data_IF_827006037124
#
_entry.id   IF_827006037124
#
_cell.length_a   1.000
_cell.length_b   1.000
_cell.length_c   1.000
_cell.angle_alpha   90.00
_cell.angle_beta   90.00
_cell.angle_gamma   90.00
#
_symmetry.space_group_name_H-M   'P 1'
#
loop_
_entity.id
_entity.type
_entity.pdbx_description
1 polymer ?
#
# COMPACT_ATOMS: atom_id res chain seq x y z
N UNK A 1 -57.26 -28.11 -19.63
CA UNK A 1 -56.73 -27.45 -20.57
C UNK A 1 -57.30 -26.31 -20.55
N UNK A 2 -57.10 -25.44 -19.73
CA UNK A 2 -55.94 -24.02 -19.61
C UNK A 2 -55.64 -23.66 -21.11
N UNK A 3 -55.94 -22.35 -21.34
CA UNK A 3 -55.31 -21.43 -22.33
C UNK A 3 -56.11 -19.87 -22.44
N UNK A 4 -56.43 -19.41 -21.49
CA UNK A 4 -56.18 -17.86 -21.66
C UNK A 4 -55.92 -17.08 -22.60
N UNK A 5 -56.79 -15.95 -22.59
CA UNK A 5 -56.89 -14.43 -23.31
C UNK A 5 -55.88 -14.27 -22.95
N UNK A 6 -55.23 -13.70 -24.23
CA UNK A 6 -53.95 -12.23 -24.16
C UNK A 6 -55.03 -10.93 -24.53
N UNK A 7 -54.69 -10.48 -23.68
CA UNK A 7 -55.39 -8.79 -23.63
C UNK A 7 -53.92 -8.06 -23.83
N UNK A 8 -53.84 -7.03 -24.96
CA UNK A 8 -53.14 -6.59 -25.47
C UNK A 8 -52.92 -5.17 -24.13
N UNK A 9 -51.51 -4.41 -24.68
CA UNK A 9 -51.69 -2.74 -24.59
C UNK A 9 -50.70 -2.51 -24.08
N UNK A 10 -50.03 -1.32 -24.86
CA UNK A 10 -48.80 -0.30 -25.26
C UNK A 10 -48.76 0.30 -24.26
N UNK A 11 -47.57 0.50 -24.10
CA UNK A 11 -47.03 1.88 -23.15
C UNK A 11 -46.00 2.06 -23.43
N UNK A 12 -45.31 3.28 -24.53
CA UNK A 12 -45.34 4.63 -24.30
C UNK A 12 -43.59 4.77 -23.49
N UNK A 13 -42.74 5.78 -24.51
CA UNK A 13 -41.39 6.65 -24.11
C UNK A 13 -41.20 7.26 -23.32
N UNK A 14 -40.12 6.78 -22.89
CA UNK A 14 -39.42 8.14 -21.84
C UNK A 14 -38.07 8.15 -22.43
N UNK A 15 -37.22 9.38 -23.15
CA UNK A 15 -36.25 9.27 -23.67
C UNK A 15 -36.00 10.36 -22.33
N UNK A 16 -34.65 10.31 -21.34
CA UNK A 16 -34.19 11.32 -20.45
C UNK A 16 -32.56 10.93 -20.48
N UNK A 17 -32.84 12.40 -21.18
CA UNK A 17 -31.41 12.97 -21.27
C UNK A 17 -30.12 12.63 -19.83
N UNK A 18 -29.37 12.34 -19.82
CA UNK A 18 -28.35 12.09 -18.85
C UNK A 18 -27.32 13.72 -19.07
N UNK A 19 -27.47 14.52 -18.00
CA UNK A 19 -27.16 15.64 -18.12
C UNK A 19 -25.65 15.17 -17.25
N UNK A 20 -24.14 15.57 -18.27
CA UNK A 20 -22.82 15.35 -17.82
C UNK A 20 -22.82 16.31 -16.69
N UNK A 21 -22.78 15.70 -15.47
CA UNK A 21 -22.15 16.65 -13.94
C UNK A 21 -20.87 16.94 -13.91
N UNK A 22 -20.33 17.32 -14.54
CA UNK A 22 -18.33 18.11 -14.21
C UNK A 22 -18.43 17.87 -12.75
N UNK A 23 -18.03 16.70 -11.71
CA UNK A 23 -17.61 17.54 -10.37
C UNK A 23 -15.95 17.94 -10.73
N UNK A 24 -16.16 19.28 -10.35
CA UNK A 24 -14.63 20.19 -10.22
C UNK A 24 -13.95 19.29 -9.06
N UNK A 25 -12.98 18.64 -8.65
CA UNK A 25 -11.98 18.42 -8.33
C UNK A 25 -11.76 19.98 -7.32
N UNK A 26 -11.86 19.84 -6.67
CA UNK A 26 -10.88 21.31 -6.60
C UNK A 26 -11.23 21.36 -4.82
N UNK A 27 -9.84 21.08 -3.62
CA UNK A 27 -9.34 21.86 -2.76
C UNK A 27 -8.46 21.06 -2.09
N UNK A 28 -6.99 21.42 -2.56
CA UNK A 28 -5.78 21.17 -1.65
C UNK A 28 -5.89 21.16 -0.05
N UNK A 29 -6.63 20.27 0.50
CA UNK A 29 -6.20 20.78 2.01
C UNK A 29 -4.76 20.51 2.29
N UNK A 30 -4.19 21.44 2.27
CA UNK A 30 -2.71 22.17 3.45
C UNK A 30 -3.10 21.94 5.12
N UNK A 31 -3.10 20.36 5.76
CA UNK A 31 -3.11 20.57 6.92
C UNK A 31 -2.18 20.67 7.68
N UNK A 32 -1.69 22.10 8.20
CA UNK A 32 -0.64 22.60 8.55
C UNK A 32 -0.51 22.19 9.96
N UNK A 33 0.54 21.28 10.17
CA UNK A 33 0.69 20.80 11.18
C UNK A 33 1.32 21.89 12.13
N UNK A 34 0.39 22.36 13.30
CA UNK A 34 0.69 23.56 14.05
C UNK A 34 1.55 22.83 15.61
N UNK A 35 3.01 23.28 14.99
CA UNK A 35 3.65 22.69 16.00
C UNK A 35 3.99 23.71 17.02
N UNK A 36 3.53 24.27 18.42
CA UNK A 36 4.05 24.87 19.07
C UNK A 36 5.60 25.23 19.31
N UNK A 37 6.41 26.66 19.31
CA UNK A 37 7.71 26.54 19.37
C UNK A 37 8.11 26.20 21.01
N UNK A 38 9.19 24.97 21.21
CA UNK A 38 9.77 24.86 22.53
C UNK A 38 11.01 25.73 22.98
N UNK A 39 10.53 25.98 24.39
CA UNK A 39 12.06 27.37 24.59
C UNK A 39 13.45 26.47 24.04
N UNK A 40 13.93 28.19 23.63
CA UNK A 40 15.28 27.85 23.42
C UNK A 40 16.57 27.88 24.65
N UNK A 41 17.16 26.85 24.59
CA UNK A 41 17.99 27.41 25.84
C UNK A 41 19.21 27.78 25.31
N UNK A 42 19.77 28.84 26.33
CA UNK A 42 20.79 29.82 25.64
C UNK A 42 22.25 29.84 25.08
N UNK A 43 22.97 30.50 24.37
CA UNK A 43 23.45 29.93 23.12
C UNK A 43 24.76 29.32 23.42
N UNK A 44 25.48 28.04 23.37
CA UNK A 44 27.14 27.47 23.59
C UNK A 44 27.81 28.34 22.36
N UNK A 45 28.26 28.66 22.51
CA UNK A 45 29.70 29.23 21.78
C UNK A 45 30.44 27.92 21.20
N UNK A 46 29.74 27.55 20.17
CA UNK A 46 30.24 26.16 19.41
C UNK A 46 31.45 26.56 18.14
N UNK A 47 32.28 26.17 18.13
CA UNK A 47 33.52 26.41 16.83
C UNK A 47 32.72 26.34 15.98
N UNK A 48 32.76 27.59 14.78
CA UNK A 48 32.12 27.31 13.41
C UNK A 48 32.74 26.14 12.47
N UNK A 49 31.92 24.83 12.80
CA UNK A 49 32.66 23.40 11.32
C UNK A 49 32.82 24.15 10.25
N UNK A 50 33.78 23.96 9.25
CA UNK A 50 33.98 24.31 7.81
C UNK A 50 33.00 23.52 7.16
N UNK A 51 32.54 24.30 6.22
CA UNK A 51 31.30 23.73 5.82
C UNK A 51 31.24 22.33 4.85
N UNK A 52 30.57 21.54 5.26
CA UNK A 52 30.46 20.25 4.26
C UNK A 52 29.62 20.76 3.66
N UNK A 53 30.06 20.53 2.17
CA UNK A 53 29.35 20.37 1.36
C UNK A 53 28.44 19.43 1.16
N UNK A 54 27.04 20.21 1.31
CA UNK A 54 26.00 18.76 1.67
C UNK A 54 25.44 18.30 0.09
N UNK A 55 26.14 17.03 -0.16
CA UNK A 55 25.61 16.31 -1.58
C UNK A 55 24.57 16.01 -1.65
N UNK A 56 23.26 16.65 -0.25
CA UNK A 56 21.98 16.20 -0.26
C UNK A 56 21.13 16.90 -1.40
N UNK A 57 21.38 16.63 -2.96
CA UNK A 57 19.92 16.66 -3.04
C UNK A 57 19.03 15.37 -2.97
N UNK A 58 18.02 16.16 -3.20
CA UNK A 58 17.03 15.07 -2.87
C UNK A 58 17.13 13.68 -3.90
N UNK A 59 17.52 12.44 -3.21
CA UNK A 59 17.64 11.66 -4.36
C UNK A 59 16.68 10.43 -4.29
N UNK A 60 15.91 11.25 -5.56
CA UNK A 60 14.54 10.09 -5.87
C UNK A 60 15.58 8.74 -6.42
N UNK A 61 14.52 7.82 -6.09
CA UNK A 61 14.79 6.25 -6.19
C UNK A 61 14.22 6.02 -7.74
N UNK A 62 13.43 7.50 -8.26
CA UNK A 62 12.12 7.18 -9.48
C UNK A 62 13.15 6.78 -10.90
N UNK A 63 13.08 6.03 -11.55
CA UNK A 63 13.30 6.54 -12.94
C UNK A 63 12.36 5.70 -13.73
N UNK A 64 11.43 6.86 -14.27
CA UNK A 64 10.20 6.40 -15.08
C UNK A 64 9.43 5.60 -14.12
N UNK A 65 8.68 4.41 -14.96
CA UNK A 65 7.89 4.38 -13.77
C UNK A 65 7.92 2.84 -13.09
N UNK A 66 9.65 2.88 -12.87
CA UNK A 66 10.05 2.25 -11.53
C UNK A 66 10.82 2.76 -10.49
N UNK A 67 10.93 2.24 -9.06
CA UNK A 67 11.45 2.91 -8.14
C UNK A 67 12.57 1.53 -7.54
N UNK A 68 13.35 2.05 -7.29
CA UNK A 68 14.34 1.54 -6.04
C UNK A 68 15.22 2.49 -4.99
N UNK A 69 14.46 1.38 -4.05
CA UNK A 69 14.82 2.19 -2.69
C UNK A 69 16.49 2.41 -2.61
N UNK A 70 16.51 3.44 -2.21
CA UNK A 70 18.46 3.54 -2.40
C UNK A 70 19.04 2.96 -1.30
N UNK A 71 17.86 3.01 0.20
CA UNK A 71 18.93 2.45 1.22
C UNK A 71 18.58 0.34 1.45
N UNK A 72 17.66 0.53 1.12
CA UNK A 72 17.36 -1.12 1.40
C UNK A 72 17.44 -2.03 -0.41
N UNK A 73 17.30 -1.40 -1.05
CA UNK A 73 17.66 -2.25 -2.29
C UNK A 73 16.37 -2.72 -2.60
N UNK A 74 14.93 -2.41 -2.02
CA UNK A 74 13.63 -2.37 -2.48
C UNK A 74 13.53 -1.88 -3.88
N UNK A 75 12.82 -2.81 -4.70
CA UNK A 75 12.13 -1.77 -5.55
C UNK A 75 10.70 -2.44 -6.33
N UNK A 76 10.35 -1.60 -7.56
CA UNK A 76 8.50 -1.67 -8.04
C UNK A 76 8.68 -1.49 -9.13
N UNK A 77 8.12 -1.60 -10.07
CA UNK A 77 7.46 -1.58 -11.20
C UNK A 77 5.99 -1.28 -11.46
N UNK A 78 5.46 -0.59 -11.75
CA UNK A 78 4.19 0.09 -12.04
C UNK A 78 3.54 0.43 -13.54
N UNK A 79 2.42 0.38 -13.87
CA UNK A 79 1.44 0.48 -15.18
C UNK A 79 1.48 1.95 -14.17
N UNK A 80 1.88 2.85 -15.97
CA UNK A 80 1.52 4.60 -15.69
C UNK A 80 0.27 4.88 -16.01
N UNK A 81 -0.42 3.86 -16.78
CA UNK A 81 -1.58 4.42 -16.82
C UNK A 81 -2.93 4.26 -16.13
N UNK A 82 -2.29 3.05 -15.20
CA UNK A 82 -3.00 2.82 -13.82
C UNK A 82 -2.62 3.37 -12.63
N UNK A 83 -1.44 3.53 -12.63
CA UNK A 83 -0.87 3.76 -11.18
C UNK A 83 -0.22 5.50 -11.18
N UNK A 84 -0.61 6.23 -10.31
CA UNK A 84 0.62 7.28 -10.47
C UNK A 84 0.94 7.65 -8.80
N UNK A 85 2.53 8.33 -8.83
CA UNK A 85 3.19 8.33 -7.64
C UNK A 85 2.58 9.43 -7.16
N UNK A 86 2.06 9.31 -5.92
CA UNK A 86 1.27 10.34 -4.90
C UNK A 86 2.76 10.67 -3.59
N UNK A 87 3.81 10.18 -3.25
CA UNK A 87 4.62 10.91 -2.79
C UNK A 87 6.00 9.57 -2.96
N UNK A 88 7.10 10.13 -2.25
CA UNK A 88 8.28 9.59 -2.52
C UNK A 88 8.79 10.21 -1.12
N UNK A 89 9.57 9.35 -0.08
CA UNK A 89 10.43 9.92 1.14
C UNK A 89 11.63 9.25 0.87
N UNK A 90 13.09 9.54 1.35
CA UNK A 90 14.25 8.76 1.64
C UNK A 90 14.66 9.60 2.27
N UNK A 91 15.00 8.95 3.61
CA UNK A 91 15.69 9.69 4.94
C UNK A 91 16.60 8.78 5.05
N UNK A 92 17.80 8.94 6.29
CA UNK A 92 18.56 7.77 6.52
C UNK A 92 18.69 6.33 6.50
N UNK A 93 17.50 6.11 7.44
CA UNK A 93 17.34 5.24 7.83
C UNK A 93 15.32 4.51 7.48
N UNK A 94 14.85 5.14 6.51
CA UNK A 94 13.69 5.17 5.69
C UNK A 94 13.57 4.84 4.46
N UNK A 95 13.12 4.48 3.56
CA UNK A 95 12.79 4.45 1.86
C UNK A 95 11.30 4.28 2.07
N UNK A 96 10.92 5.58 1.26
CA UNK A 96 8.78 4.82 1.17
C UNK A 96 8.76 5.28 0.02
N UNK A 97 7.71 4.70 -0.66
CA UNK A 97 6.67 5.21 -2.35
C UNK A 97 5.31 5.33 -1.91
N UNK A 98 4.71 6.15 -2.52
CA UNK A 98 2.82 5.84 -2.60
C UNK A 98 3.10 5.65 -3.68
N UNK A 99 2.19 5.03 -3.98
CA UNK A 99 0.86 4.69 -5.27
C UNK A 99 -0.30 5.18 -4.95
N UNK A 100 -1.23 5.80 -6.13
CA UNK A 100 -2.25 5.58 -5.98
C UNK A 100 -3.03 5.17 -7.20
N UNK A 101 -4.49 4.85 -6.85
CA UNK A 101 -5.51 4.83 -8.00
C UNK A 101 -6.46 5.48 -7.67
N UNK A 102 -7.87 6.17 -8.86
CA UNK A 102 -8.88 6.78 -8.03
C UNK A 102 -9.31 6.32 -7.25
N UNK A 103 -8.79 4.50 -6.61
CA UNK A 103 -10.08 3.97 -5.45
C UNK A 103 -8.78 3.26 -4.80
N UNK A 104 -8.35 3.37 -4.65
CA UNK A 104 -6.82 2.67 -3.49
C UNK A 104 -5.61 3.54 -3.60
N UNK A 105 -4.38 3.36 -2.10
CA UNK A 105 -3.31 3.29 -2.15
C UNK A 105 -2.70 2.63 -1.60
N UNK A 106 -1.47 2.44 -2.45
CA UNK A 106 -0.20 1.64 -1.86
C UNK A 106 1.04 2.19 -1.17
N UNK A 107 1.38 1.73 -0.30
CA UNK A 107 2.43 1.96 0.51
C UNK A 107 3.53 1.07 0.04
N UNK A 108 4.90 0.97 -0.14
CA UNK A 108 6.24 0.21 0.18
C UNK A 108 6.75 0.61 0.94
N UNK A 109 7.31 0.27 2.08
CA UNK A 109 8.04 0.98 3.20
C UNK A 109 9.27 0.17 3.72
N UNK A 110 10.58 0.41 3.53
CA UNK A 110 11.54 -0.02 3.85
C UNK A 110 12.39 0.70 4.82
N UNK A 111 12.66 0.16 5.99
CA UNK A 111 13.24 1.01 7.60
C UNK A 111 13.59 -0.11 8.27
N UNK A 112 14.72 0.71 9.08
CA UNK A 112 15.56 -0.17 10.45
C UNK A 112 14.88 -0.25 11.61
N UNK A 113 13.80 -1.12 11.98
CA UNK A 113 12.87 -1.70 13.08
C UNK A 113 12.94 -3.29 12.51
N UNK A 114 12.19 -3.59 14.21
CA UNK A 114 11.99 -4.83 14.07
C UNK A 114 12.60 -6.28 14.09
N UNK A 115 14.33 -6.09 14.23
CA UNK A 115 15.23 -7.05 14.18
C UNK A 115 14.55 -8.70 14.26
N UNK A 116 14.24 -9.18 13.24
CA UNK A 116 14.08 -10.22 12.65
C UNK A 116 12.28 -10.69 12.98
N UNK A 117 11.25 -9.78 13.38
CA UNK A 117 10.09 -9.48 14.00
C UNK A 117 9.13 -9.16 13.48
N UNK A 118 8.60 -9.91 12.07
CA UNK A 118 7.81 -9.33 11.11
C UNK A 118 6.35 -8.98 12.24
N UNK A 119 6.33 -10.37 13.02
CA UNK A 119 4.89 -9.89 13.92
C UNK A 119 4.57 -9.10 14.74
N UNK A 120 5.76 -8.54 15.63
CA UNK A 120 5.85 -7.08 16.33
C UNK A 120 5.24 -6.10 15.39
N UNK A 121 6.08 -6.15 14.38
CA UNK A 121 5.68 -5.02 13.11
C UNK A 121 4.21 -4.67 12.84
N UNK A 122 3.86 -6.06 12.68
CA UNK A 122 2.11 -5.63 12.43
C UNK A 122 1.43 -5.80 13.20
N UNK A 123 1.72 -6.00 14.82
CA UNK A 123 1.15 -5.29 15.61
C UNK A 123 1.20 -4.40 15.94
N UNK A 124 2.64 -3.36 16.25
CA UNK A 124 2.67 -1.92 16.15
C UNK A 124 1.71 -1.38 14.85
N UNK A 125 2.20 -1.95 13.43
CA UNK A 125 0.71 -1.23 12.22
C UNK A 125 -0.49 -1.52 12.41
N UNK A 126 -1.39 -2.85 13.36
CA UNK A 126 -2.45 -2.58 13.87
C UNK A 126 -2.89 -1.68 14.85
N UNK A 127 -1.34 -1.20 15.98
CA UNK A 127 -1.96 -0.08 16.76
C UNK A 127 -1.92 1.05 16.57
N UNK A 128 -1.27 1.31 15.32
CA UNK A 128 -1.25 2.57 14.66
C UNK A 128 -2.57 2.69 13.73
N UNK A 129 -2.87 2.12 13.01
CA UNK A 129 -4.36 2.03 12.27
C UNK A 129 -4.98 2.50 13.52
N UNK A 130 -5.55 1.43 14.51
CA UNK A 130 -6.04 2.08 15.77
C UNK A 130 -6.22 3.65 16.32
N UNK A 131 -5.16 3.65 16.62
CA UNK A 131 -4.89 5.09 16.92
C UNK A 131 -4.58 6.39 16.29
N UNK A 132 -5.09 5.91 14.97
CA UNK A 132 -5.71 7.87 14.30
C UNK A 132 -6.41 8.47 14.45
N UNK A 133 -6.74 8.96 14.54
CA UNK A 133 -7.85 10.24 15.52
C UNK A 133 -9.27 9.77 14.93
N UNK A 134 -9.36 9.66 13.13
CA UNK A 134 -10.94 9.75 13.25
C UNK A 134 -11.30 7.32 12.99
N UNK A 135 -10.28 6.80 13.53
CA UNK A 135 -10.81 5.56 13.28
C UNK A 135 -11.38 5.12 14.68
N UNK A 136 -12.82 4.66 14.37
CA UNK A 136 -13.39 4.47 16.01
C UNK A 136 -13.57 2.41 16.09
N UNK A 137 -13.29 1.93 15.11
CA UNK A 137 -13.26 0.60 14.79
C UNK A 137 -12.05 0.05 13.81
N UNK A 138 -11.37 -1.12 14.11
CA UNK A 138 -10.52 -1.71 13.74
C UNK A 138 -10.56 -3.53 13.81
N UNK A 139 -11.39 -4.36 12.86
CA UNK A 139 -11.48 -5.69 13.09
C UNK A 139 -10.85 -6.21 12.19
N UNK A 140 -10.31 -7.65 12.22
CA UNK A 140 -9.32 -8.76 11.58
C UNK A 140 -10.56 -9.30 10.31
N UNK A 141 -10.24 -9.11 9.00
CA UNK A 141 -10.88 -9.61 7.94
C UNK A 141 -10.78 -11.58 7.42
N UNK A 142 -10.46 -12.55 8.53
CA UNK A 142 -9.99 -13.87 8.22
C UNK A 142 -10.24 -14.10 6.96
N UNK A 143 -11.64 -14.06 6.59
CA UNK A 143 -12.30 -14.62 5.52
C UNK A 143 -11.88 -14.09 4.19
N UNK A 144 -11.50 -13.25 3.96
CA UNK A 144 -10.73 -12.75 2.60
C UNK A 144 -10.44 -12.77 2.21
N UNK A 145 -9.61 -13.26 0.66
CA UNK A 145 -8.06 -13.14 0.15
C UNK A 145 -7.51 -11.73 0.42
N UNK A 146 -5.89 -12.15 0.59
CA UNK A 146 -5.32 -11.18 0.80
C UNK A 146 -4.28 -11.10 -0.83
N UNK A 147 -3.81 -10.06 -0.79
CA UNK A 147 -3.27 -9.50 -1.70
C UNK A 147 -1.73 -11.11 -1.98
N UNK A 148 -1.96 -11.31 -3.50
CA UNK A 148 -0.25 -12.08 -3.75
C UNK A 148 0.95 -11.11 -4.01
N UNK A 149 1.73 -11.19 -2.99
CA UNK A 149 2.93 -10.84 -2.98
C UNK A 149 4.35 -11.43 -3.76
N UNK A 150 4.21 -12.50 -3.69
CA UNK A 150 4.68 -13.32 -4.47
C UNK A 150 5.63 -14.29 -3.39
N UNK A 151 5.37 -13.97 -2.15
CA UNK A 151 6.14 -14.24 -1.13
C UNK A 151 5.45 -14.96 0.24
N UNK A 152 6.23 -15.80 0.50
CA UNK A 152 5.94 -17.06 1.59
C UNK A 152 6.26 -17.03 3.05
N UNK A 153 7.44 -15.83 3.10
CA UNK A 153 7.95 -15.19 5.10
C UNK A 153 7.18 -14.47 5.34
N UNK A 154 6.76 -13.97 6.63
CA UNK A 154 6.49 -12.60 7.00
C UNK A 154 5.38 -12.62 7.76
N UNK A 155 4.47 -11.55 8.17
CA UNK A 155 3.28 -11.39 9.03
C UNK A 155 2.71 -10.37 8.62
N UNK A 156 0.99 -11.06 8.11
CA UNK A 156 0.15 -10.11 7.13
C UNK A 156 -1.06 -10.44 7.87
N UNK A 157 -1.97 -9.20 7.84
CA UNK A 157 -3.51 -9.07 7.76
C UNK A 157 -4.24 -8.22 7.14
N UNK A 158 -5.82 -8.50 6.78
CA UNK A 158 -6.46 -7.52 6.22
C UNK A 158 -7.16 -7.11 7.57
N UNK A 159 -7.37 -5.86 7.72
CA UNK A 159 -8.04 -5.01 8.58
C UNK A 159 -9.09 -4.29 7.86
N UNK A 160 -10.46 -4.45 8.29
CA UNK A 160 -11.59 -3.68 8.14
C UNK A 160 -11.49 -2.48 8.95
N UNK A 161 -12.00 -1.38 8.58
CA UNK A 161 -11.59 -0.25 8.85
C UNK A 161 -13.27 0.58 8.81
N UNK A 162 -13.55 0.85 10.12
CA UNK A 162 -14.59 2.34 10.22
C UNK A 162 -14.22 3.48 10.93
N UNK A 163 -14.02 4.82 9.95
CA UNK A 163 -13.71 6.48 10.67
C UNK A 163 -15.20 7.28 10.24
N UNK A 164 -14.92 7.71 11.38
CA UNK A 164 -15.90 8.84 11.34
C UNK A 164 -15.61 10.12 10.93
N UNK A 165 -15.84 10.68 9.45
CA UNK A 165 -15.36 12.12 8.93
C UNK A 165 -15.82 13.19 9.66
N UNK A 166 -15.13 14.35 9.30
CA UNK A 166 -15.54 15.53 10.11
C UNK A 166 -17.25 16.09 9.88
N UNK A 167 -17.92 15.39 8.52
CA UNK A 167 -19.36 15.51 8.07
C UNK A 167 -20.19 14.69 8.96
N UNK A 168 -19.11 13.07 9.64
CA UNK A 168 -20.09 13.16 10.42
C UNK A 168 -19.90 11.63 9.39
N UNK A 169 -20.06 11.14 8.74
CA UNK A 169 -20.25 10.61 7.54
C UNK A 169 -19.52 9.27 8.48
N UNK A 170 -19.42 8.22 8.06
CA UNK A 170 -18.77 6.34 8.50
C UNK A 170 -18.29 6.23 7.04
N UNK A 171 -16.97 6.40 6.66
CA UNK A 171 -15.97 5.94 6.08
C UNK A 171 -15.94 4.23 6.24
N UNK A 172 -15.69 3.06 5.18
CA UNK A 172 -15.47 1.70 5.70
C UNK A 172 -14.81 1.23 4.69
N UNK A 173 -13.43 1.44 4.98
CA UNK A 173 -12.38 1.08 4.41
C UNK A 173 -12.04 -0.20 4.65
N UNK A 174 -10.81 -0.86 4.06
CA UNK A 174 -10.11 -1.99 4.22
C UNK A 174 -8.39 -1.75 4.15
N UNK A 175 -7.54 -2.05 4.96
CA UNK A 175 -6.35 -2.29 5.29
C UNK A 175 -5.64 -3.32 5.16
N UNK A 176 -4.77 -3.79 3.87
CA UNK A 176 -4.33 -4.60 3.85
C UNK A 176 -2.49 -4.37 5.01
N UNK A 177 -2.06 -5.17 5.46
CA UNK A 177 -0.67 -4.71 5.86
C UNK A 177 -0.03 -6.54 5.73
N UNK A 178 1.59 -6.31 5.29
CA UNK A 178 2.34 -7.35 5.29
C UNK A 178 3.70 -6.82 5.51
N UNK A 179 4.23 -7.15 6.77
CA UNK A 179 5.49 -7.04 7.08
C UNK A 179 6.72 -8.16 6.85
N UNK A 180 7.68 -8.11 6.71
CA UNK A 180 8.58 -8.58 6.22
C UNK A 180 9.96 -8.33 6.80
N UNK A 181 11.00 -9.43 6.62
CA UNK A 181 12.04 -9.18 7.04
C UNK A 181 13.02 -8.87 5.53
N UNK A 182 13.90 -7.75 5.98
CA UNK A 182 14.57 -7.30 4.94
C UNK A 182 16.52 -8.15 5.71
N UNK A 183 17.54 -7.86 4.34
CA UNK A 183 18.79 -8.48 4.84
C UNK A 183 19.48 -6.90 5.90
N UNK A 184 19.96 -7.46 7.03
CA UNK A 184 21.05 -6.62 7.81
C UNK A 184 19.63 -5.82 8.66
N UNK A 185 18.27 -6.45 9.20
CA UNK A 185 18.03 -6.32 9.98
C UNK A 185 16.67 -5.32 9.44
N UNK A 186 16.54 -4.71 9.15
CA UNK A 186 15.19 -3.92 8.23
C UNK A 186 14.03 -4.65 8.17
N UNK A 187 13.34 -3.73 7.82
CA UNK A 187 11.92 -4.51 7.78
C UNK A 187 11.24 -3.28 6.41
N UNK A 188 10.33 -4.80 5.64
CA UNK A 188 9.21 -3.62 4.19
C UNK A 188 8.00 -4.54 5.02
N UNK A 189 7.41 -3.22 5.14
CA UNK A 189 6.13 -2.75 5.01
C UNK A 189 5.00 -2.82 3.76
N UNK A 190 4.39 -3.29 3.48
CA UNK A 190 3.15 -3.17 2.36
C UNK A 190 1.93 -2.43 3.20
N UNK A 191 1.29 -1.86 2.45
CA UNK A 191 0.18 -1.42 3.02
C UNK A 191 -0.58 -0.73 2.15
N UNK A 192 -1.70 -1.56 1.95
CA UNK A 192 -2.97 -1.32 0.53
C UNK A 192 -4.11 -0.76 1.35
N UNK A 193 -4.47 0.41 0.71
CA UNK A 193 -6.15 1.24 1.42
C UNK A 193 -6.77 1.08 0.25
N UNK A 194 -8.05 0.78 0.87
CA UNK A 194 -8.73 0.64 -0.13
C UNK A 194 -10.55 1.05 0.36
N UNK A 195 -11.53 1.60 -0.37
CA UNK A 195 -13.08 1.64 0.59
C UNK A 195 -13.68 -0.38 0.22
N UNK A 196 -14.22 -0.35 0.79
CA UNK A 196 -14.78 -1.67 1.51
C UNK A 196 -15.38 -2.20 0.08
N UNK A 197 -16.12 -1.25 -0.52
CA UNK A 197 -17.15 -1.73 -2.20
C UNK A 197 -16.06 -1.89 -3.14
N UNK A 198 -15.08 -1.22 -3.22
CA UNK A 198 -13.74 -1.31 -3.97
C UNK A 198 -13.17 -2.72 -4.03
N UNK A 199 -12.55 -3.32 -3.37
CA UNK A 199 -11.76 -4.32 -2.48
C UNK A 199 -12.03 -5.38 -3.61
N UNK A 200 -12.92 -5.76 -3.84
CA UNK A 200 -13.25 -7.46 -4.52
C UNK A 200 -12.53 -6.39 -6.21
N UNK A 201 -12.78 -5.64 -6.71
CA UNK A 201 -12.23 -4.68 -8.17
C UNK A 201 -10.55 -4.69 -8.03
N UNK A 202 -10.22 -3.70 -7.08
CA UNK A 202 -9.21 -3.35 -6.69
C UNK A 202 -8.20 -4.25 -6.19
N UNK A 203 -8.03 -6.02 -6.00
CA UNK A 203 -7.28 -7.18 -5.68
C UNK A 203 -6.70 -7.67 -6.70
N UNK A 204 -7.52 -7.34 -7.94
CA UNK A 204 -6.20 -8.15 -8.82
C UNK A 204 -5.44 -7.09 -9.72
N UNK A 205 -5.61 -5.54 -9.11
CA UNK A 205 -5.20 -4.41 -9.55
C UNK A 205 -3.75 -4.63 -8.59
N UNK A 206 -3.73 -4.76 -7.65
CA UNK A 206 -2.68 -4.76 -6.45
C UNK A 206 -1.74 -5.88 -6.84
N UNK A 207 -2.65 -7.65 -6.85
CA UNK A 207 -1.66 -8.05 -7.34
C UNK A 207 -0.84 -7.81 -8.63
N UNK A 208 -1.27 -7.52 -9.92
CA UNK A 208 -0.60 -7.07 -10.56
C UNK A 208 0.47 -6.35 -10.05
N UNK A 209 0.14 -5.24 -9.20
CA UNK A 209 1.42 -4.01 -8.86
C UNK A 209 2.36 -5.07 -8.32
N UNK A 210 1.57 -5.77 -7.04
CA UNK A 210 2.60 -6.54 -6.34
C UNK A 210 3.32 -8.08 -7.14
N UNK A 211 3.05 -8.27 -8.52
CA UNK A 211 3.76 -9.16 -8.78
C UNK A 211 4.97 -8.82 -9.40
N UNK A 212 5.32 -7.14 -9.39
CA UNK A 212 6.47 -6.20 -9.49
C UNK A 212 7.27 -6.01 -9.26
N UNK A 213 6.94 -6.80 -7.46
CA UNK A 213 7.72 -5.97 -6.44
C UNK A 213 9.59 -6.81 -6.31
N UNK A 214 10.32 -6.25 -6.45
CA UNK A 214 11.68 -6.82 -5.74
C UNK A 214 12.00 -6.53 -4.64
N UNK A 215 12.68 -7.80 -3.66
CA UNK A 215 12.71 -7.20 -2.68
C UNK A 215 14.31 -8.18 -1.85
N UNK A 216 15.86 -7.46 -1.84
CA UNK A 216 16.52 -8.13 -1.47
C UNK A 216 16.52 -9.85 -0.63
N UNK A 217 17.05 -10.64 -0.99
CA UNK A 217 17.16 -11.76 -0.64
C UNK A 217 15.76 -13.04 -0.42
N UNK A 218 14.24 -11.60 -1.02
CA UNK A 218 13.85 -13.03 -1.66
C UNK A 218 14.15 -13.97 -2.99
N UNK A 219 14.42 -15.17 -2.27
CA UNK A 219 14.65 -16.37 -3.62
C UNK A 219 13.32 -16.11 -4.41
N UNK A 220 13.86 -15.38 -5.60
CA UNK A 220 13.12 -15.88 -6.53
C UNK A 220 12.27 -17.32 -6.28
N UNK A 221 10.77 -17.58 -6.61
CA UNK A 221 10.18 -18.55 -6.81
C UNK A 221 10.32 -19.00 -8.03
N UNK A 222 11.91 -19.35 -8.12
CA UNK A 222 12.05 -20.40 -9.24
C UNK A 222 10.97 -21.27 -9.35
N UNK A 223 10.41 -21.95 -10.39
CA UNK A 223 9.63 -23.04 -10.20
C UNK A 223 10.36 -23.86 -10.49
N UNK A 224 9.83 -24.75 -9.25
CA UNK A 224 10.33 -26.10 -8.32
C UNK A 224 11.07 -26.72 -9.88
N UNK A 225 12.40 -26.89 -9.92
CA UNK A 225 12.63 -28.03 -11.23
C UNK A 225 11.91 -29.08 -11.20
N UNK A 226 11.56 -29.90 -12.11
CA UNK A 226 10.62 -31.07 -11.43
C UNK A 226 12.08 -31.73 -11.18
N UNK A 227 11.44 -32.38 -10.07
CA UNK A 227 12.40 -33.57 -9.00
C UNK A 227 12.79 -34.42 -10.08
N UNK A 228 14.31 -34.76 -10.06
CA UNK A 228 15.61 -35.65 -11.20
C UNK A 228 14.90 -36.57 -11.30
N UNK A 229 14.81 -37.54 -12.17
CA UNK A 229 13.77 -38.98 -12.26
C UNK A 229 15.05 -39.67 -11.18
N UNK A 230 13.97 -40.38 -10.82
CA UNK A 230 15.10 -41.72 -10.03
C UNK A 230 16.63 -42.18 -10.71
N UNK A 231 17.48 -41.98 -10.19
CA UNK A 231 18.73 -42.72 -10.81
C UNK A 231 18.50 -44.16 -11.04
N UNK A 232 18.54 -44.25 -12.55
CA UNK A 232 18.51 -45.87 -12.80
C UNK A 232 19.23 -46.51 -12.23
N UNK A 233 19.01 -47.13 -11.47
CA UNK A 233 20.41 -48.44 -10.86
C UNK A 233 20.53 -49.25 -12.06
N UNK A 234 21.35 -49.42 -12.37
CA UNK A 234 21.83 -49.95 -13.47
C UNK A 234 21.63 -51.48 -12.87
N UNK A 235 20.76 -52.27 -13.18
CA UNK A 235 21.10 -54.20 -13.04
C UNK A 235 22.38 -54.87 -13.73
N UNK A 236 22.84 -55.17 -12.84
CA UNK A 236 24.10 -56.25 -12.98
C UNK A 236 23.82 -57.50 -13.03
#
# INVERSE_FOLDING_TARGET
>A
MRTHLKQSSATLIAVGSIATGMLLAGQAGSLAQSQEPKPSPPPVTIATPAPQVDISGPRSGITGNTWLGPSFGVGITWDPDEWVVESEQIERDYDGLRLGTPAASVFIEAYEGFPSDPASCLEDANAEIAGREFVTEVVPLENRPLPETGFTEGARRLFGIAAKLEDGVVYRGVEYVECRQLPGGAMLELTWQVPVEAFNAELPVVNALFANLVAPGARPGLPELPASPPDLVPEM
#
